data_IF_379741661969
#
_entry.id   IF_379741661969
#
_cell.length_a   1.000
_cell.length_b   1.000
_cell.length_c   1.000
_cell.angle_alpha   90.00
_cell.angle_beta   90.00
_cell.angle_gamma   90.00
#
_symmetry.space_group_name_H-M   'P 1'
#
loop_
_entity.id
_entity.type
_entity.pdbx_description
1 polymer ?
#
# COMPACT_ATOMS: atom_id res chain seq x y z
N UNK A 1 -4.88 -82.00 2.96
CA UNK A 1 -3.54 -80.50 3.19
C UNK A 1 -3.50 -79.86 1.93
N UNK A 2 -3.92 -79.26 1.92
CA UNK A 2 -2.94 -77.92 1.05
C UNK A 2 -3.53 -76.27 1.49
N UNK A 3 -2.49 -75.47 2.00
CA UNK A 3 -2.31 -74.18 2.31
C UNK A 3 -1.51 -72.98 1.45
N UNK A 4 -2.48 -72.30 0.75
CA UNK A 4 -2.03 -71.41 0.15
C UNK A 4 -3.00 -70.01 -0.20
N UNK A 5 -2.90 -68.47 -0.13
CA UNK A 5 -1.63 -67.90 0.58
C UNK A 5 -2.95 -67.00 0.40
N UNK A 6 -2.51 -65.53 1.25
CA UNK A 6 -2.63 -64.19 0.99
C UNK A 6 -2.40 -63.65 -0.36
N UNK A 7 -2.83 -62.39 -0.75
CA UNK A 7 -2.48 -61.12 -1.01
C UNK A 7 -3.34 -60.09 -1.65
N UNK A 8 -4.43 -59.92 -0.62
CA UNK A 8 -4.86 -58.63 -0.81
C UNK A 8 -3.86 -57.80 -0.80
N UNK A 9 -3.63 -56.97 -1.75
CA UNK A 9 -2.96 -55.51 -1.64
C UNK A 9 -3.63 -54.70 -2.46
N UNK A 10 -4.57 -53.88 -1.37
CA UNK A 10 -5.27 -52.41 -1.22
C UNK A 10 -4.39 -51.51 -2.40
N UNK A 11 -5.32 -51.11 -2.85
CA UNK A 11 -4.85 -49.72 -3.49
C UNK A 11 -4.39 -48.25 -2.18
N UNK A 12 -3.81 -48.40 -1.99
CA UNK A 12 -3.68 -47.14 -0.82
C UNK A 12 -2.18 -46.64 -0.59
N UNK A 13 -1.92 -45.42 -2.52
CA UNK A 13 -1.21 -44.92 -2.09
C UNK A 13 -2.00 -43.74 -3.70
N UNK A 14 -2.82 -43.60 -3.75
CA UNK A 14 -3.22 -42.23 -5.01
C UNK A 14 -3.77 -41.04 -3.96
N UNK A 15 -4.15 -40.76 -2.94
CA UNK A 15 -5.03 -39.97 -2.53
C UNK A 15 -3.73 -38.96 -1.84
N UNK A 16 -2.58 -39.47 -1.16
CA UNK A 16 -2.04 -38.51 -1.27
C UNK A 16 -0.98 -38.10 -2.06
N UNK A 17 -0.80 -38.26 -3.33
CA UNK A 17 -0.22 -37.65 -4.50
C UNK A 17 -1.12 -36.58 -5.04
N UNK A 18 -2.51 -36.77 -5.01
CA UNK A 18 -3.50 -35.79 -5.26
C UNK A 18 -3.79 -34.60 -4.29
N UNK A 19 -3.40 -34.65 -3.03
CA UNK A 19 -3.70 -34.08 -2.05
C UNK A 19 -2.35 -33.18 -2.19
N UNK A 20 -1.19 -33.45 -2.63
CA UNK A 20 -0.04 -32.74 -2.83
C UNK A 20 0.09 -32.40 -3.91
N UNK A 21 -0.85 -32.22 -5.04
CA UNK A 21 -0.80 -31.79 -6.27
C UNK A 21 -2.00 -30.53 -6.00
N UNK A 22 -3.04 -30.30 -5.65
CA UNK A 22 -3.72 -29.60 -5.11
C UNK A 22 -3.53 -28.64 -4.15
N UNK A 23 -2.33 -28.95 -3.15
CA UNK A 23 -1.60 -27.81 -1.92
C UNK A 23 -0.72 -26.78 -3.38
N UNK A 24 -0.04 -27.65 -4.39
CA UNK A 24 1.11 -26.87 -5.27
C UNK A 24 -0.06 -26.07 -5.74
N UNK A 25 -1.47 -26.34 -6.59
CA UNK A 25 -1.65 -25.74 -7.03
C UNK A 25 -2.39 -24.27 -6.12
N UNK A 26 -2.80 -24.58 -5.57
CA UNK A 26 -3.39 -23.12 -4.08
C UNK A 26 -2.18 -22.26 -3.83
N UNK A 27 -1.10 -23.22 -3.50
CA UNK A 27 0.65 -22.04 -3.03
C UNK A 27 0.40 -21.54 -4.67
N UNK A 28 0.88 -21.82 -6.09
CA UNK A 28 1.04 -21.26 -6.94
C UNK A 28 -0.01 -19.85 -7.30
N UNK A 29 -1.87 -20.53 -6.89
CA UNK A 29 -2.53 -19.28 -7.08
C UNK A 29 -2.45 -18.24 -5.95
N UNK A 30 -2.10 -18.39 -4.77
CA UNK A 30 -1.74 -17.70 -3.87
C UNK A 30 -0.29 -16.23 -4.30
N UNK A 31 0.16 -17.44 -4.38
CA UNK A 31 1.61 -16.46 -5.52
C UNK A 31 1.44 -15.46 -6.38
N UNK A 32 0.40 -16.20 -7.60
CA UNK A 32 0.17 -15.14 -8.79
C UNK A 32 -0.84 -14.23 -7.97
N UNK A 33 -1.72 -14.25 -6.80
CA UNK A 33 -2.48 -12.74 -6.03
C UNK A 33 -1.62 -12.22 -5.66
N UNK A 34 -0.88 -12.40 -5.11
CA UNK A 34 0.23 -11.52 -4.64
C UNK A 34 1.15 -10.52 -5.19
N UNK A 35 1.59 -11.28 -6.28
CA UNK A 35 2.16 -10.39 -7.77
C UNK A 35 0.90 -9.71 -8.35
N UNK A 36 -0.07 -9.78 -8.69
CA UNK A 36 -1.14 -8.87 -9.06
C UNK A 36 -1.56 -8.02 -7.85
N UNK A 37 -1.18 -8.48 -6.86
CA UNK A 37 -1.58 -7.22 -5.70
C UNK A 37 -0.19 -6.11 -5.71
N UNK A 38 0.69 -6.40 -5.90
CA UNK A 38 1.81 -6.13 -5.61
C UNK A 38 2.08 -5.21 -7.15
N UNK A 39 2.06 -5.82 -8.36
CA UNK A 39 1.65 -4.98 -9.45
C UNK A 39 0.61 -3.71 -9.39
N UNK A 40 -0.10 -3.95 -8.42
CA UNK A 40 -1.46 -2.27 -9.02
C UNK A 40 -0.84 -1.25 -9.18
N UNK A 41 -1.42 -0.60 -10.03
CA UNK A 41 -0.96 0.71 -10.25
C UNK A 41 -1.04 1.64 -9.19
N UNK A 42 0.12 2.87 -8.66
CA UNK A 42 -0.36 3.55 -7.40
C UNK A 42 -1.80 3.96 -7.57
N UNK A 43 -2.69 3.84 -6.44
CA UNK A 43 -3.42 4.38 -6.40
C UNK A 43 -4.06 6.15 -7.02
N UNK A 44 -4.58 6.57 -7.79
CA UNK A 44 -5.00 7.69 -8.06
C UNK A 44 -4.89 8.85 -7.14
N UNK A 45 -4.34 10.52 -7.59
CA UNK A 45 -3.65 11.54 -6.38
C UNK A 45 -5.20 11.38 -5.47
N UNK A 46 -5.52 11.74 -4.78
CA UNK A 46 -7.21 12.28 -4.37
C UNK A 46 -7.56 13.21 -4.97
N UNK A 47 -8.89 13.46 -5.64
CA UNK A 47 -9.01 14.26 -6.04
C UNK A 47 -9.33 15.99 -4.85
N UNK A 48 -8.96 16.37 -5.10
CA UNK A 48 -9.12 18.15 -4.48
C UNK A 48 -7.67 18.28 -3.38
N UNK A 49 -6.87 17.37 -3.27
CA UNK A 49 -5.22 17.87 -2.43
C UNK A 49 -4.92 18.94 -2.29
N UNK A 50 -4.89 19.47 -3.74
CA UNK A 50 -4.65 20.84 -3.85
C UNK A 50 -5.70 22.01 -2.97
N UNK A 51 -6.82 21.54 -2.95
CA UNK A 51 -7.76 22.44 -2.64
C UNK A 51 -7.90 22.06 -1.12
N UNK A 52 -7.79 21.29 -0.63
CA UNK A 52 -7.42 20.81 0.81
C UNK A 52 -6.57 21.93 1.29
N UNK A 53 -5.47 21.74 0.81
CA UNK A 53 -4.04 22.38 1.34
C UNK A 53 -4.56 23.98 1.07
N UNK A 54 -4.73 24.65 0.37
CA UNK A 54 -5.48 25.67 0.49
C UNK A 54 -6.06 26.22 0.90
N UNK A 55 -7.41 25.32 1.74
CA UNK A 55 -8.37 25.75 2.23
C UNK A 55 -7.40 25.59 3.67
N UNK A 56 -6.83 24.36 4.32
CA UNK A 56 -5.86 24.22 5.48
C UNK A 56 -4.77 25.85 5.60
N UNK A 57 -4.33 25.96 4.18
CA UNK A 57 -3.81 27.44 4.47
C UNK A 57 -4.47 28.86 4.73
N UNK A 58 -5.30 28.93 4.79
CA UNK A 58 -6.19 30.10 4.60
C UNK A 58 -7.05 29.71 6.10
N UNK A 59 -7.13 28.53 6.76
CA UNK A 59 -7.73 28.52 8.23
C UNK A 59 -6.13 28.57 9.01
N UNK A 60 -5.48 28.95 8.79
CA UNK A 60 -4.17 28.98 9.59
C UNK A 60 -3.61 30.83 9.43
N UNK A 61 -4.50 31.71 8.72
CA UNK A 61 -4.78 32.77 8.44
C UNK A 61 -3.37 34.02 8.84
N UNK A 62 -2.77 33.08 7.70
CA UNK A 62 -1.55 34.38 7.36
C UNK A 62 -1.83 35.33 6.78
N UNK A 63 -0.43 35.85 7.33
CA UNK A 63 -0.47 37.37 7.31
C UNK A 63 -0.57 37.87 6.12
N UNK A 64 -1.20 38.74 5.56
CA UNK A 64 -0.35 39.50 3.93
C UNK A 64 0.38 40.54 4.20
N UNK A 65 1.05 40.04 3.23
CA UNK A 65 2.55 41.08 2.66
C UNK A 65 2.13 42.06 2.69
N UNK A 66 2.89 43.33 3.00
CA UNK A 66 2.18 44.80 2.63
C UNK A 66 3.01 45.39 1.96
N UNK A 67 4.20 44.70 0.97
CA UNK A 67 4.94 45.53 -0.19
C UNK A 67 6.18 46.44 0.62
N UNK A 68 6.59 45.87 1.58
CA UNK A 68 7.76 46.84 2.59
C UNK A 68 9.08 46.41 1.67
N UNK A 69 9.38 48.03 1.33
CA UNK A 69 11.01 47.71 0.78
C UNK A 69 12.35 47.01 1.97
N UNK A 70 11.77 47.24 3.41
CA UNK A 70 12.55 46.90 4.01
C UNK A 70 13.00 45.73 3.99
N UNK A 71 14.04 45.21 3.66
CA UNK A 71 14.50 43.46 3.78
C UNK A 71 14.10 43.11 4.84
N UNK A 72 14.58 43.01 5.99
CA UNK A 72 14.51 42.33 7.51
C UNK A 72 12.58 41.98 7.43
N UNK A 73 11.94 42.88 7.22
CA UNK A 73 10.25 42.65 7.17
C UNK A 73 9.62 41.41 6.10
N UNK A 74 10.29 41.64 4.97
CA UNK A 74 10.45 40.68 3.79
C UNK A 74 10.61 39.21 4.42
N UNK A 75 11.88 39.07 4.85
CA UNK A 75 12.45 37.81 5.52
C UNK A 75 11.55 37.44 6.23
N UNK A 76 11.30 38.44 7.71
CA UNK A 76 9.94 38.13 8.42
C UNK A 76 8.53 37.10 8.19
N UNK A 77 8.17 37.61 7.21
CA UNK A 77 7.02 37.71 6.37
C UNK A 77 7.19 36.09 5.49
N UNK A 78 8.30 35.78 4.69
CA UNK A 78 8.66 34.87 4.32
C UNK A 78 8.72 33.41 5.26
N UNK A 79 9.59 33.66 6.74
CA UNK A 79 9.94 32.90 7.65
C UNK A 79 8.69 32.45 8.18
N UNK A 80 7.28 33.44 8.77
CA UNK A 80 6.19 32.89 8.56
C UNK A 80 5.21 32.34 7.96
N UNK A 81 5.45 32.46 6.92
CA UNK A 81 4.87 31.74 5.64
C UNK A 81 5.55 29.98 5.43
N UNK A 82 6.70 30.09 5.49
CA UNK A 82 7.14 28.77 5.44
C UNK A 82 7.09 27.63 6.66
N UNK A 83 6.57 28.87 8.21
CA UNK A 83 6.32 27.51 9.14
C UNK A 83 5.47 26.92 8.59
N UNK A 84 4.65 27.71 8.21
CA UNK A 84 2.83 27.43 8.12
C UNK A 84 2.65 26.04 7.05
N UNK A 85 3.82 26.10 5.88
CA UNK A 85 4.05 25.50 4.92
C UNK A 85 4.45 23.88 5.41
N UNK A 86 5.55 24.34 6.46
CA UNK A 86 5.98 23.08 7.37
C UNK A 86 5.10 22.41 8.36
N UNK A 87 4.24 22.70 8.72
CA UNK A 87 2.96 21.97 9.77
C UNK A 87 2.19 21.24 8.68
N UNK A 88 1.79 21.96 7.51
CA UNK A 88 1.15 21.44 6.08
C UNK A 88 1.65 20.22 5.65
N UNK A 89 3.23 20.08 5.89
CA UNK A 89 3.42 18.47 4.83
C UNK A 89 4.34 17.66 5.68
N UNK A 90 3.33 17.67 6.96
CA UNK A 90 3.01 16.30 7.50
C UNK A 90 1.78 15.15 7.05
#
# INVERSE_FOLDING_TARGET
MSRRNNGSTGPQDEGLGDVLRALNVVAQAMQQQVKLNQNAPPPPPPPNQRALLVRMFIEQKPDSFKGSPDLLVVEDWIDKIEKIFTLLRK
#
